data_IF_085435126777
#
_entry.id   IF_085435126777
#
_cell.length_a   1.000
_cell.length_b   1.000
_cell.length_c   1.000
_cell.angle_alpha   90.00
_cell.angle_beta   90.00
_cell.angle_gamma   90.00
#
_symmetry.space_group_name_H-M   'P 1'
#
loop_
_entity.id
_entity.type
_entity.pdbx_description
1 polymer ?
#
# COMPACT_ATOMS: atom_id res chain seq x y z
N UNK A 1 -6.06 4.64 44.17
CA UNK A 1 -5.49 4.57 43.15
C UNK A 1 -6.05 2.82 44.33
N UNK A 2 -6.97 1.51 43.95
CA UNK A 2 -6.70 0.24 44.07
C UNK A 2 -5.48 -0.22 43.93
N UNK A 3 -5.05 -0.89 45.31
CA UNK A 3 -4.22 -1.86 45.22
C UNK A 3 -4.50 -2.81 44.05
N UNK A 4 -3.46 -3.08 43.29
CA UNK A 4 -4.18 -4.25 42.37
C UNK A 4 -3.02 -5.34 42.25
N UNK A 5 -3.76 -6.99 42.73
CA UNK A 5 -2.34 -7.54 43.03
C UNK A 5 -2.50 -8.51 42.06
N UNK A 6 -1.31 -8.93 41.81
CA UNK A 6 -1.21 -10.01 40.22
C UNK A 6 -1.84 -11.36 40.36
N UNK A 7 -2.31 -11.88 39.54
CA UNK A 7 -2.78 -13.27 39.25
C UNK A 7 -1.71 -14.14 39.09
N UNK A 8 -1.24 -14.87 40.05
CA UNK A 8 -0.40 -16.17 40.39
C UNK A 8 0.67 -16.84 39.82
N UNK A 9 2.02 -16.65 40.47
CA UNK A 9 2.26 -17.72 40.66
C UNK A 9 4.19 -18.36 41.88
N UNK A 10 3.18 -18.24 42.74
CA UNK A 10 4.71 -18.26 43.74
C UNK A 10 4.97 -19.60 43.63
N UNK A 11 6.43 -20.29 43.40
CA UNK A 11 7.15 -20.52 43.77
C UNK A 11 7.64 -20.88 45.08
N UNK A 12 6.90 -22.02 45.91
CA UNK A 12 7.18 -22.89 47.31
C UNK A 12 8.40 -22.11 48.27
N UNK A 13 8.06 -21.62 49.17
CA UNK A 13 8.70 -20.80 49.92
C UNK A 13 8.10 -20.36 51.17
N UNK A 14 7.14 -20.10 51.50
CA UNK A 14 6.32 -19.34 52.44
C UNK A 14 5.22 -19.74 53.16
N UNK A 15 5.14 -19.75 54.92
CA UNK A 15 3.99 -20.09 55.64
C UNK A 15 2.25 -19.70 55.55
N UNK A 16 1.71 -20.92 55.37
CA UNK A 16 0.10 -20.81 55.16
C UNK A 16 -0.41 -19.23 56.01
N UNK A 17 -1.06 -18.53 55.02
CA UNK A 17 -2.49 -18.05 55.29
C UNK A 17 -2.98 -17.50 53.36
N UNK A 18 -2.12 -17.27 53.00
CA UNK A 18 -2.60 -16.19 51.75
C UNK A 18 -2.47 -16.55 50.34
N UNK A 19 -2.32 -18.02 50.70
CA UNK A 19 -2.74 -18.55 49.45
C UNK A 19 -3.90 -18.60 48.46
N UNK A 20 -3.64 -17.86 47.33
CA UNK A 20 -4.71 -17.95 46.33
C UNK A 20 -4.99 -19.40 45.78
N UNK A 21 -6.05 -19.72 45.04
CA UNK A 21 -5.98 -21.02 44.45
C UNK A 21 -5.81 -20.80 43.40
N UNK A 22 -4.94 -22.09 42.97
CA UNK A 22 -4.69 -22.57 41.60
C UNK A 22 -5.44 -22.46 40.64
N UNK A 23 -5.67 -21.85 39.58
CA UNK A 23 -6.52 -21.74 38.62
C UNK A 23 -6.07 -22.97 37.25
N UNK A 24 -6.75 -24.21 36.96
CA UNK A 24 -6.51 -24.72 35.17
C UNK A 24 -6.10 -23.42 34.60
N UNK A 25 -5.13 -24.51 33.63
CA UNK A 25 -4.22 -23.05 32.31
C UNK A 25 -5.29 -23.24 31.55
N UNK A 26 -7.03 -23.99 31.63
CA UNK A 26 -8.05 -23.50 30.26
C UNK A 26 -8.44 -22.90 31.10
N UNK A 27 -8.60 -21.97 32.51
CA UNK A 27 -9.91 -21.56 33.03
C UNK A 27 -8.54 -19.84 32.60
N UNK A 28 -7.06 -19.98 32.73
CA UNK A 28 -6.31 -19.00 32.69
C UNK A 28 -6.43 -18.31 31.38
N UNK A 29 -6.33 -19.14 30.38
CA UNK A 29 -6.92 -18.83 28.80
C UNK A 29 -7.99 -18.12 28.52
N UNK A 30 -9.22 -18.86 29.46
CA UNK A 30 -10.39 -18.40 28.94
C UNK A 30 -10.32 -16.76 29.22
N UNK A 31 -10.25 -16.87 31.00
CA UNK A 31 -9.88 -15.10 31.46
C UNK A 31 -8.93 -14.49 30.35
N UNK A 32 -8.03 -14.63 30.11
CA UNK A 32 -7.29 -13.80 28.68
C UNK A 32 -7.63 -13.74 27.89
N UNK A 33 -8.46 -14.37 26.76
CA UNK A 33 -9.25 -14.40 25.90
C UNK A 33 -10.56 -13.58 25.84
N UNK A 34 -10.82 -13.24 27.60
CA UNK A 34 -12.05 -12.08 27.53
C UNK A 34 -11.21 -10.96 27.89
N UNK A 35 -10.43 -10.70 27.96
CA UNK A 35 -9.47 -9.35 27.94
C UNK A 35 -8.85 -8.85 26.62
N UNK A 36 -9.18 -7.73 26.53
CA UNK A 36 -8.39 -6.94 25.17
C UNK A 36 -7.27 -6.98 24.92
N UNK A 37 -6.50 -7.47 24.24
CA UNK A 37 -4.79 -7.00 23.93
C UNK A 37 -4.20 -5.97 24.53
N UNK A 38 -4.81 -4.79 24.26
CA UNK A 38 -4.28 -3.70 24.98
C UNK A 38 -4.48 -3.65 26.03
N UNK A 39 -5.60 -4.20 26.85
CA UNK A 39 -5.63 -3.80 27.96
C UNK A 39 -5.07 -4.90 28.65
N UNK A 40 -4.56 -6.12 28.58
CA UNK A 40 -3.49 -7.30 29.07
C UNK A 40 -2.01 -6.11 29.23
N UNK A 41 -1.85 -5.66 28.14
CA UNK A 41 -0.25 -5.28 28.46
C UNK A 41 -0.70 -4.00 29.17
N UNK A 42 -1.36 -3.30 29.11
CA UNK A 42 -1.76 -1.98 30.08
C UNK A 42 -1.47 -2.68 31.63
N UNK A 43 -2.08 -3.42 31.50
CA UNK A 43 -2.09 -4.51 32.96
C UNK A 43 -0.80 -4.90 33.74
N UNK A 44 0.18 -5.13 32.50
CA UNK A 44 1.14 -5.60 32.69
C UNK A 44 1.20 -7.12 32.87
N UNK A 45 0.28 -7.83 32.52
CA UNK A 45 0.12 -9.22 32.33
C UNK A 45 1.21 -9.73 32.18
N UNK A 46 2.18 -9.86 31.56
CA UNK A 46 3.33 -9.94 30.56
C UNK A 46 4.79 -9.49 31.73
N UNK A 47 5.38 -11.06 32.25
CA UNK A 47 6.21 -10.79 33.26
C UNK A 47 5.48 -10.81 34.77
N UNK A 48 4.84 -11.18 34.88
CA UNK A 48 3.61 -12.19 36.20
C UNK A 48 4.78 -13.55 36.16
N UNK A 49 4.60 -14.63 35.30
CA UNK A 49 5.79 -15.43 35.65
C UNK A 49 5.90 -16.11 34.05
N UNK A 50 6.60 -17.18 34.59
CA UNK A 50 6.94 -17.59 32.87
C UNK A 50 5.61 -18.56 31.80
N UNK A 51 4.75 -19.42 33.05
CA UNK A 51 4.17 -19.72 32.42
C UNK A 51 2.40 -19.26 32.28
N UNK A 52 2.45 -18.01 32.77
CA UNK A 52 1.32 -17.25 32.81
C UNK A 52 1.69 -16.16 31.00
N UNK A 53 2.99 -15.75 31.05
CA UNK A 53 3.64 -14.89 30.24
C UNK A 53 3.08 -15.46 28.87
N UNK A 54 3.31 -17.23 28.54
CA UNK A 54 3.07 -17.96 27.33
C UNK A 54 1.50 -17.81 26.50
N UNK A 55 0.46 -18.54 28.20
CA UNK A 55 -0.53 -17.80 27.86
C UNK A 55 -1.05 -16.87 26.63
N UNK A 56 -0.51 -15.71 27.83
CA UNK A 56 -0.84 -14.19 27.26
C UNK A 56 -0.17 -13.89 25.91
N UNK A 57 1.28 -14.54 25.27
CA UNK A 57 1.72 -14.38 24.01
C UNK A 57 1.24 -15.27 23.38
N UNK A 58 0.32 -16.07 23.46
CA UNK A 58 -0.43 -17.24 22.51
C UNK A 58 -1.94 -16.20 22.33
N UNK A 59 -2.58 -15.56 23.48
CA UNK A 59 -3.16 -14.51 23.54
C UNK A 59 -3.41 -13.60 21.99
N UNK A 60 -1.99 -12.54 22.50
CA UNK A 60 -1.54 -11.68 21.93
C UNK A 60 -1.16 -12.36 20.41
N UNK A 61 -0.50 -13.40 19.92
CA UNK A 61 -0.27 -14.04 18.92
C UNK A 61 -1.42 -14.18 17.53
N UNK A 62 -2.64 -14.67 18.42
CA UNK A 62 -3.87 -14.59 17.75
C UNK A 62 -4.83 -13.33 17.70
N UNK A 63 -4.58 -12.54 18.42
CA UNK A 63 -5.21 -11.49 18.46
C UNK A 63 -5.04 -10.63 16.84
N UNK A 64 -6.52 -10.54 15.89
CA UNK A 64 -5.95 -9.99 14.44
C UNK A 64 -6.05 -8.07 14.67
N UNK A 65 -6.54 -7.71 16.08
CA UNK A 65 -7.20 -6.50 16.22
C UNK A 65 -6.49 -5.91 17.25
N UNK A 66 -5.22 -4.80 17.34
CA UNK A 66 -4.84 -3.93 18.00
C UNK A 66 -4.84 -2.88 18.03
N UNK A 67 -5.52 -2.08 19.33
CA UNK A 67 -5.97 -0.75 19.84
C UNK A 67 -4.28 0.05 19.62
N UNK A 68 -4.14 1.01 18.92
CA UNK A 68 -2.91 1.75 18.83
C UNK A 68 -1.86 2.02 19.90
N UNK A 69 -2.82 2.29 20.80
CA UNK A 69 -2.77 3.88 22.17
C UNK A 69 -1.34 3.62 23.04
N UNK A 70 -0.89 2.15 23.15
CA UNK A 70 0.09 2.18 24.25
C UNK A 70 1.47 1.36 23.81
N UNK A 71 2.38 2.49 23.79
CA UNK A 71 3.54 2.11 23.37
C UNK A 71 4.63 0.96 23.63
N UNK A 72 4.17 0.19 24.42
CA UNK A 72 5.11 -1.08 25.26
C UNK A 72 4.60 -1.87 24.98
N UNK A 73 3.08 -2.13 24.11
CA UNK A 73 2.58 -3.86 23.13
C UNK A 73 3.47 -3.95 22.15
N UNK A 74 3.84 -2.82 21.24
CA UNK A 74 4.22 -2.85 20.01
C UNK A 74 5.65 -2.72 19.85
N UNK A 75 6.58 -2.72 20.41
CA UNK A 75 8.07 -2.80 20.99
C UNK A 75 8.12 -4.19 21.02
N UNK A 76 7.41 -4.64 22.18
CA UNK A 76 7.87 -6.60 22.09
C UNK A 76 7.06 -7.43 21.21
N UNK A 77 5.83 -7.12 20.90
CA UNK A 77 5.03 -7.40 19.48
C UNK A 77 5.76 -7.22 18.04
N UNK A 78 6.49 -6.84 17.75
CA UNK A 78 6.76 -6.04 16.18
C UNK A 78 8.33 -6.03 16.69
N UNK A 79 9.05 -7.09 16.31
CA UNK A 79 10.42 -7.43 14.93
C UNK A 79 9.20 -8.61 14.07
N UNK A 80 7.95 -8.69 13.79
CA UNK A 80 7.27 -9.11 12.91
C UNK A 80 6.25 -9.02 11.91
N UNK A 81 6.31 -7.36 11.46
CA UNK A 81 5.22 -7.30 10.47
C UNK A 81 5.89 -7.84 9.18
N UNK A 82 5.29 -8.73 8.98
CA UNK A 82 6.04 -9.00 7.36
C UNK A 82 5.42 -8.48 6.07
N UNK A 83 4.16 -7.37 6.12
CA UNK A 83 3.74 -6.78 5.11
C UNK A 83 3.10 -5.61 6.46
N UNK A 84 2.83 -4.52 4.92
CA UNK A 84 2.25 -3.43 5.44
C UNK A 84 1.73 -2.75 4.44
N UNK A 85 -0.04 -2.93 4.20
CA UNK A 85 -0.75 -2.46 3.05
C UNK A 85 -1.71 -1.18 3.41
N UNK A 86 -0.69 -0.67 2.97
CA UNK A 86 -1.84 1.08 3.35
C UNK A 86 -2.77 1.66 1.73
N UNK A 87 -3.56 1.80 2.35
CA UNK A 87 -5.01 1.87 1.46
C UNK A 87 -5.06 3.39 1.92
N UNK A 88 -5.00 4.37 1.07
CA UNK A 88 -5.05 6.03 1.02
C UNK A 88 -6.02 6.13 -0.30
N UNK A 89 -7.42 6.68 0.54
CA UNK A 89 -8.29 7.50 -0.28
C UNK A 89 -7.83 8.75 -0.54
N UNK A 90 -7.80 9.23 -1.73
CA UNK A 90 -7.69 10.34 -1.64
C UNK A 90 -8.74 11.37 -2.54
N UNK A 91 -9.28 12.45 -1.75
CA UNK A 91 -10.58 13.14 -1.89
C UNK A 91 -10.42 14.69 -1.83
N UNK A 92 -11.44 15.39 -2.35
CA UNK A 92 -11.86 16.88 -2.01
C UNK A 92 -11.86 17.49 -0.65
N UNK A 93 -12.32 16.31 0.53
CA UNK A 93 -12.35 17.23 1.98
C UNK A 93 -10.87 16.83 2.20
N UNK A 94 -10.32 16.30 2.01
CA UNK A 94 -8.08 16.38 2.77
C UNK A 94 -8.71 15.24 3.79
N UNK A 95 -9.71 14.39 3.65
CA UNK A 95 -9.41 13.89 5.06
C UNK A 95 -7.89 13.04 5.49
N UNK A 96 -7.30 12.50 4.73
CA UNK A 96 -6.23 12.47 4.38
C UNK A 96 -4.83 13.55 4.45
N UNK A 97 -4.34 13.92 5.18
CA UNK A 97 -3.30 14.94 5.28
C UNK A 97 -1.70 14.41 4.63
N UNK A 98 -1.16 14.88 3.58
CA UNK A 98 0.50 14.11 3.81
C UNK A 98 1.42 14.12 5.13
N UNK A 99 1.25 15.59 6.18
CA UNK A 99 1.08 15.72 7.08
C UNK A 99 1.05 14.15 8.02
N UNK A 100 -0.09 14.05 7.91
CA UNK A 100 -0.58 13.10 8.91
C UNK A 100 -0.37 11.82 8.45
N UNK A 101 -0.57 11.53 7.03
CA UNK A 101 0.21 10.07 6.52
C UNK A 101 1.96 9.85 6.59
N UNK A 102 2.60 11.28 6.99
CA UNK A 102 3.56 10.90 7.06
C UNK A 102 3.94 10.94 8.68
N UNK A 103 3.41 11.34 9.62
CA UNK A 103 3.18 10.62 10.92
C UNK A 103 2.77 9.18 11.20
N UNK A 104 2.14 8.82 10.20
CA UNK A 104 1.28 7.55 10.23
C UNK A 104 2.32 6.62 9.94
N UNK A 105 3.31 6.70 8.92
CA UNK A 105 4.21 6.16 8.06
C UNK A 105 5.43 5.99 9.48
N UNK A 106 5.84 7.08 9.69
CA UNK A 106 6.66 7.25 10.58
C UNK A 106 6.76 6.46 11.97
N UNK A 107 5.26 6.21 12.10
CA UNK A 107 4.67 5.14 13.10
C UNK A 107 4.76 3.91 13.26
N UNK A 108 4.65 3.92 11.78
CA UNK A 108 4.75 1.90 11.68
C UNK A 108 6.48 1.78 11.17
N UNK A 109 7.20 2.66 11.04
CA UNK A 109 8.45 2.42 10.55
C UNK A 109 9.07 2.07 12.14
N UNK A 110 8.67 2.44 12.97
CA UNK A 110 9.35 1.84 14.66
C UNK A 110 8.79 0.15 14.77
N UNK A 111 7.77 -0.06 13.96
CA UNK A 111 6.77 -1.59 14.41
C UNK A 111 7.61 -2.41 13.24
N UNK A 112 8.47 -2.16 11.95
CA UNK A 112 9.09 -2.58 10.81
C UNK A 112 10.23 -2.90 10.46
N UNK A 113 10.82 -3.81 9.87
CA UNK A 113 12.52 -4.31 9.09
C UNK A 113 12.48 -4.17 7.75
N UNK A 114 13.63 -4.20 7.83
CA UNK A 114 14.01 -4.34 6.24
C UNK A 114 13.60 -5.98 5.64
N UNK A 115 12.88 -6.82 5.98
CA UNK A 115 12.07 -7.33 5.31
C UNK A 115 10.57 -7.17 5.23
N UNK A 116 10.06 -6.29 5.84
CA UNK A 116 8.81 -5.77 5.94
C UNK A 116 8.57 -5.26 4.46
N UNK A 117 7.38 -6.30 3.94
CA UNK A 117 6.79 -5.82 2.47
C UNK A 117 5.79 -4.88 2.37
N UNK A 118 6.22 -3.16 1.37
CA UNK A 118 5.55 -2.41 2.04
C UNK A 118 4.68 -2.06 0.39
N UNK A 119 3.28 -1.85 0.43
CA UNK A 119 2.67 -1.87 -0.51
C UNK A 119 1.59 -1.00 -0.17
N UNK A 120 1.33 0.01 -1.04
CA UNK A 120 0.45 1.32 -1.17
C UNK A 120 -0.29 1.40 -2.31
N UNK A 121 -1.31 1.60 -1.77
CA UNK A 121 -2.47 2.08 -3.00
C UNK A 121 -3.49 3.36 -2.89
N UNK A 122 -3.18 3.86 -3.81
CA UNK A 122 -3.76 5.56 -3.82
C UNK A 122 -5.00 5.14 -4.53
N UNK A 123 -5.85 6.05 -3.82
CA UNK A 123 -7.50 5.79 -4.38
C UNK A 123 -7.81 7.33 -5.26
N UNK A 124 -8.23 7.41 -6.23
CA UNK A 124 -8.86 9.40 -6.79
C UNK A 124 -10.35 9.12 -6.09
N UNK A 125 -10.93 9.44 -5.25
CA UNK A 125 -11.72 10.57 -5.67
C UNK A 125 -12.05 11.87 -4.67
N UNK A 126 -11.29 12.40 -5.82
CA UNK A 126 -10.97 14.11 -6.09
C UNK A 126 -11.45 14.27 -7.67
N UNK A 127 -12.50 15.40 -7.76
CA UNK A 127 -13.24 16.18 -9.13
C UNK A 127 -12.26 16.16 -9.73
N UNK A 128 -11.01 16.89 -9.86
CA UNK A 128 -9.87 16.71 -10.74
C UNK A 128 -9.03 16.23 -11.25
N UNK A 129 -9.00 15.00 -10.42
CA UNK A 129 -8.05 13.91 -11.33
C UNK A 129 -6.62 14.00 -10.60
N UNK A 130 -6.00 13.22 -11.37
CA UNK A 130 -4.23 13.34 -10.87
C UNK A 130 -3.59 13.75 -11.99
N UNK A 131 -3.99 14.06 -12.89
CA UNK A 131 -3.26 15.15 -14.32
C UNK A 131 -2.37 16.01 -13.90
N UNK A 132 -1.70 16.46 -14.71
CA UNK A 132 -0.74 17.67 -14.65
C UNK A 132 -0.90 18.49 -13.66
N UNK A 133 -0.24 19.17 -12.74
CA UNK A 133 -0.13 20.39 -11.98
C UNK A 133 0.69 21.34 -12.01
N UNK A 134 1.21 22.78 -12.37
CA UNK A 134 2.11 23.08 -12.18
C UNK A 134 2.59 23.03 -10.41
N UNK A 135 3.87 23.75 -10.00
CA UNK A 135 4.74 23.56 -8.87
C UNK A 135 3.68 24.45 -8.03
N UNK A 136 2.97 25.29 -8.33
CA UNK A 136 2.18 26.39 -7.50
C UNK A 136 0.75 25.85 -6.86
N UNK A 137 0.65 24.98 -8.22
CA UNK A 137 -0.77 23.56 -8.13
C UNK A 137 -0.40 23.15 -6.87
N UNK A 138 0.60 21.85 -6.97
CA UNK A 138 1.05 20.94 -6.44
C UNK A 138 1.44 21.08 -4.91
N UNK A 139 1.23 22.47 -4.54
CA UNK A 139 2.03 22.74 -3.78
C UNK A 139 0.72 23.20 -2.66
N UNK A 140 -0.47 23.68 -3.25
CA UNK A 140 -1.33 24.10 -2.94
C UNK A 140 -2.59 22.28 -3.03
N UNK A 141 -2.28 21.95 -3.35
CA UNK A 141 -3.21 20.58 -3.46
C UNK A 141 -2.74 19.46 -3.71
N UNK A 142 -1.35 19.84 -2.62
CA UNK A 142 -0.79 18.17 -2.30
C UNK A 142 -1.26 17.06 -1.27
N UNK A 143 -2.14 17.40 -1.17
CA UNK A 143 -3.42 16.88 0.31
C UNK A 143 -4.12 15.56 -1.07
N UNK A 144 -4.24 16.38 -1.86
CA UNK A 144 -4.93 15.98 -3.12
C UNK A 144 -4.38 15.37 -4.36
N UNK A 145 -2.97 14.80 -4.33
CA UNK A 145 -1.79 14.36 -5.39
C UNK A 145 -1.15 13.29 -4.71
N UNK A 146 -1.37 12.10 -5.79
CA UNK A 146 -0.99 11.09 -5.91
C UNK A 146 0.60 10.96 -5.47
N UNK A 147 1.48 12.06 -6.11
CA UNK A 147 3.05 12.33 -6.08
C UNK A 147 3.36 12.49 -4.91
N UNK A 148 2.64 13.40 -3.94
CA UNK A 148 3.23 13.57 -2.51
C UNK A 148 3.02 12.85 -1.64
N UNK A 149 2.36 11.74 -1.25
CA UNK A 149 2.17 10.27 -1.15
C UNK A 149 3.09 9.33 -1.31
N UNK A 150 3.64 9.26 -1.91
CA UNK A 150 4.50 8.62 -2.79
C UNK A 150 6.02 9.35 -2.34
N UNK A 151 6.47 10.37 -2.67
CA UNK A 151 7.37 11.11 -2.06
C UNK A 151 7.50 10.90 -0.69
N UNK A 152 6.39 11.28 0.30
CA UNK A 152 6.42 10.57 1.62
C UNK A 152 6.80 9.61 1.98
N UNK A 153 6.91 8.49 1.40
CA UNK A 153 7.43 6.76 1.51
C UNK A 153 9.01 7.30 1.01
N UNK A 154 8.91 7.87 -0.20
CA UNK A 154 10.53 7.63 -0.63
C UNK A 154 11.44 8.54 0.46
N UNK A 155 10.56 9.61 0.55
CA UNK A 155 11.67 10.19 1.69
C UNK A 155 11.95 9.91 3.29
N UNK A 156 11.50 8.58 3.48
CA UNK A 156 11.08 8.61 4.75
C UNK A 156 12.01 7.33 4.52
N UNK A 157 12.39 6.84 3.49
CA UNK A 157 13.63 5.81 2.83
C UNK A 157 12.82 4.53 2.66
N UNK A 158 11.29 4.31 2.61
CA UNK A 158 10.66 3.37 2.71
C UNK A 158 10.74 2.57 1.00
N UNK A 159 10.99 1.61 0.88
CA UNK A 159 10.91 0.73 -0.50
C UNK A 159 9.66 0.25 -0.65
N UNK A 160 8.85 0.51 -1.45
CA UNK A 160 7.99 0.42 -2.25
C UNK A 160 7.90 -1.01 -2.42
N UNK A 161 7.02 -2.46 -2.47
CA UNK A 161 6.93 -3.36 -3.17
C UNK A 161 6.07 -3.20 -4.48
N UNK A 162 5.11 -2.81 -3.62
CA UNK A 162 3.83 -2.26 -4.97
C UNK A 162 3.23 -1.52 -4.88
N UNK A 163 2.76 -0.70 -5.70
CA UNK A 163 2.24 1.13 -5.88
C UNK A 163 1.13 0.52 -7.16
N UNK A 164 -0.25 1.33 -6.12
CA UNK A 164 -1.33 0.84 -6.87
C UNK A 164 -2.10 1.82 -7.05
N UNK A 165 -2.07 2.50 -8.37
CA UNK A 165 -3.24 4.11 -8.53
C UNK A 165 -4.01 4.06 -9.40
N UNK A 166 -5.52 3.95 -8.54
CA UNK A 166 -6.61 3.96 -8.58
C UNK A 166 -7.45 4.77 -9.40
N UNK A 167 -8.22 4.78 -10.29
CA UNK A 167 -9.30 6.08 -10.34
C UNK A 167 -10.60 5.41 -10.48
N UNK A 168 -11.61 5.46 -9.04
CA UNK A 168 -12.90 5.00 -9.21
C UNK A 168 -13.77 5.54 -9.74
N UNK A 169 -13.79 7.00 -10.31
CA UNK A 169 -14.37 7.64 -11.20
C UNK A 169 -14.35 7.54 -12.58
N UNK A 170 -13.35 6.84 -12.78
CA UNK A 170 -13.01 6.25 -14.29
C UNK A 170 -14.04 5.85 -15.00
N UNK A 171 -14.40 6.74 -15.57
CA UNK A 171 -15.32 5.79 -16.98
C UNK A 171 -15.24 5.04 -17.72
N UNK A 172 -15.35 3.58 -17.76
CA UNK A 172 -15.31 2.97 -18.36
C UNK A 172 -14.88 3.64 -20.05
N UNK A 173 -13.55 2.71 -20.60
CA UNK A 173 -13.20 3.58 -21.95
C UNK A 173 -13.96 3.87 -23.46
N UNK A 174 -15.32 2.92 -23.28
CA UNK A 174 -15.97 3.01 -24.25
C UNK A 174 -17.51 4.06 -24.07
N UNK A 175 -17.71 4.40 -22.81
CA UNK A 175 -18.51 5.25 -22.61
C UNK A 175 -18.08 6.53 -22.73
N UNK A 176 -16.55 6.79 -23.15
CA UNK A 176 -15.95 8.21 -23.32
C UNK A 176 -16.28 8.80 -24.47
N UNK A 177 -16.68 7.87 -25.83
CA UNK A 177 -16.59 8.14 -27.35
C UNK A 177 -17.99 9.04 -27.18
N UNK A 178 -19.19 8.34 -26.23
CA UNK A 178 -20.34 9.26 -26.36
C UNK A 178 -20.87 10.43 -24.85
N UNK A 179 -19.76 10.94 -24.59
CA UNK A 179 -20.05 11.42 -23.14
C UNK A 179 -18.97 12.59 -23.54
N UNK A 180 -19.22 14.04 -23.47
CA UNK A 180 -18.08 15.06 -23.64
C UNK A 180 -17.86 15.67 -21.69
N UNK A 181 -17.72 14.97 -21.03
CA UNK A 181 -17.13 14.40 -19.38
C UNK A 181 -15.45 15.23 -19.88
N UNK A 182 -15.14 15.43 -19.01
CA UNK A 182 -13.90 15.83 -18.75
C UNK A 182 -13.18 14.79 -18.93
N UNK A 183 -11.78 13.92 -19.44
CA UNK A 183 -11.50 13.05 -19.55
C UNK A 183 -10.11 13.10 -18.29
N UNK A 184 -10.33 11.94 -17.54
CA UNK A 184 -10.11 12.00 -16.01
C UNK A 184 -8.59 11.38 -16.43
N UNK A 185 -7.13 11.74 -16.23
CA UNK A 185 -6.10 11.16 -16.57
C UNK A 185 -4.97 11.12 -15.35
N UNK A 186 -3.94 10.35 -15.32
CA UNK A 186 -2.46 10.45 -14.26
C UNK A 186 -1.54 11.23 -15.15
N UNK A 187 -1.04 11.97 -14.50
CA UNK A 187 0.44 12.34 -14.70
C UNK A 187 1.51 11.37 -14.59
N UNK A 188 2.58 10.63 -15.45
CA UNK A 188 3.26 10.27 -14.87
C UNK A 188 4.79 10.68 -14.38
N UNK A 189 4.87 10.25 -13.22
CA UNK A 189 6.38 10.69 -12.57
C UNK A 189 7.10 10.12 -12.60
N UNK A 190 7.90 10.02 -12.36
CA UNK A 190 9.48 9.61 -12.48
C UNK A 190 9.31 8.47 -11.09
N UNK A 191 8.96 9.05 -9.97
CA UNK A 191 8.91 8.85 -8.64
C UNK A 191 8.02 7.26 -8.36
N UNK A 192 6.92 7.23 -9.15
CA UNK A 192 6.18 6.11 -9.45
C UNK A 192 6.78 4.89 -9.60
N UNK A 193 8.09 4.75 -10.31
CA UNK A 193 9.11 3.85 -10.73
C UNK A 193 9.77 3.34 -9.66
N UNK A 194 9.47 4.10 -8.67
CA UNK A 194 10.49 3.69 -7.24
C UNK A 194 9.74 2.62 -6.36
N UNK A 195 9.14 1.66 -7.18
CA UNK A 195 8.55 0.86 -6.35
C UNK A 195 8.84 -0.62 -7.30
N UNK A 196 8.77 -2.04 -6.91
CA UNK A 196 8.86 -3.36 -7.55
C UNK A 196 7.78 -3.63 -8.87
N UNK A 197 6.83 -3.39 -8.03
CA UNK A 197 5.36 -3.55 -8.63
C UNK A 197 4.88 -2.18 -9.32
N UNK A 198 4.66 -1.41 -10.63
CA UNK A 198 2.84 -0.62 -10.34
C UNK A 198 2.17 -1.18 -11.22
N UNK A 199 1.12 -0.69 -10.34
CA UNK A 199 -0.40 -1.05 -11.15
C UNK A 199 -0.72 0.28 -11.67
N UNK A 200 -1.08 0.29 -12.98
CA UNK A 200 -2.13 1.64 -13.30
C UNK A 200 -3.39 1.37 -13.74
N UNK A 201 -4.43 1.07 -12.80
CA UNK A 201 -6.33 1.44 -13.09
C UNK A 201 -6.37 3.01 -12.82
N UNK A 202 -5.73 3.84 -13.98
CA UNK A 202 -6.02 4.75 -14.59
C UNK A 202 -5.18 5.16 -15.71
N UNK A 203 -6.46 6.26 -16.79
CA UNK A 203 -5.86 6.59 -18.16
C UNK A 203 -4.63 7.31 -17.64
N UNK A 204 -3.50 6.68 -18.71
CA UNK A 204 -2.56 7.51 -18.95
C UNK A 204 -2.21 8.73 -19.43
N UNK A 205 -2.42 10.30 -18.75
CA UNK A 205 -1.93 11.15 -19.52
C UNK A 205 -0.90 11.86 -19.87
N UNK A 206 -0.62 12.74 -19.90
CA UNK A 206 1.09 13.67 -20.08
C UNK A 206 1.95 12.41 -19.16
N UNK A 207 2.92 12.66 -19.57
CA UNK A 207 4.54 12.01 -19.09
C UNK A 207 5.43 12.94 -18.78
N UNK A 208 5.96 12.75 -17.26
CA UNK A 208 7.09 13.94 -16.72
C UNK A 208 7.96 13.86 -17.88
N UNK A 209 8.59 14.74 -18.59
CA UNK A 209 9.78 14.83 -19.91
C UNK A 209 11.15 14.24 -18.45
N UNK A 210 12.06 13.56 -19.43
CA UNK A 210 13.00 13.02 -18.82
C UNK A 210 14.09 14.08 -18.97
N UNK A 211 13.49 15.24 -17.71
CA UNK A 211 15.03 16.30 -16.92
C UNK A 211 15.53 15.41 -16.23
N UNK A 212 14.88 14.27 -16.00
CA UNK A 212 15.65 13.44 -14.78
C UNK A 212 17.08 13.50 -15.61
N UNK A 213 18.15 13.43 -15.13
CA UNK A 213 19.47 13.22 -15.93
C UNK A 213 19.73 11.69 -16.11
N UNK A 214 19.91 11.94 -17.51
CA UNK A 214 20.38 10.54 -18.02
C UNK A 214 20.64 9.26 -17.71
N UNK A 215 21.26 9.70 -16.10
CA UNK A 215 21.74 8.66 -15.22
C UNK A 215 21.09 8.36 -14.31
N UNK A 216 19.38 8.32 -14.46
CA UNK A 216 18.32 8.52 -13.07
C UNK A 216 18.07 6.65 -13.66
N UNK A 217 18.48 5.65 -12.56
CA UNK A 217 17.92 4.44 -13.21
C UNK A 217 17.24 3.87 -12.33
N UNK A 218 16.04 3.44 -12.60
CA UNK A 218 15.10 2.56 -11.54
C UNK A 218 14.89 1.12 -11.91
N UNK A 219 16.27 0.92 -10.99
CA UNK A 219 16.82 -1.07 -11.26
C UNK A 219 15.28 -1.16 -10.00
N UNK A 220 14.82 -0.74 -9.27
CA UNK A 220 13.57 -1.27 -8.85
C UNK A 220 12.45 -1.84 -9.12
N UNK A 221 12.04 -1.37 -10.53
CA UNK A 221 10.47 -1.65 -10.76
C UNK A 221 10.93 -2.69 -11.57
N UNK A 222 10.28 -3.87 -11.84
CA UNK A 222 10.17 -5.17 -12.76
C UNK A 222 8.61 -5.77 -13.22
N UNK A 223 7.82 -5.33 -12.58
CA UNK A 223 6.76 -5.48 -13.20
C UNK A 223 6.14 -3.97 -13.00
N UNK A 224 5.15 -3.63 -14.71
CA UNK A 224 4.38 -2.88 -14.89
C UNK A 224 3.14 -3.19 -15.56
N UNK A 225 1.86 -2.60 -14.73
CA UNK A 225 0.73 -2.97 -15.44
C UNK A 225 -0.41 -1.81 -15.34
N UNK A 226 -0.62 -1.87 -17.12
CA UNK A 226 -2.19 -0.88 -17.40
C UNK A 226 -2.94 -1.87 -16.99
N UNK A 227 -3.97 -1.67 -15.99
CA UNK A 227 -5.50 -2.01 -16.25
C UNK A 227 -7.00 -1.58 -16.83
N UNK A 228 -7.21 -2.03 -17.66
CA UNK A 228 -8.88 -1.35 -18.42
C UNK A 228 -8.07 0.66 -18.28
N UNK A 229 -7.05 0.32 -18.90
CA UNK A 229 -6.67 2.06 -18.97
C UNK A 229 -6.30 2.31 -20.70
N UNK A 230 -6.55 3.63 -21.00
CA UNK A 230 -5.83 4.24 -21.82
C UNK A 230 -4.79 4.54 -21.84
N UNK A 231 -3.76 4.73 -22.95
CA UNK A 231 -2.11 5.80 -22.61
C UNK A 231 -2.35 6.67 -23.97
N UNK A 232 -2.71 7.70 -23.69
CA UNK A 232 -2.42 8.98 -24.66
C UNK A 232 -1.38 8.89 -25.30
N UNK A 233 0.09 8.92 -24.67
CA UNK A 233 1.19 8.90 -25.55
C UNK A 233 2.08 7.94 -25.21
N UNK A 234 1.84 7.15 -26.06
CA UNK A 234 2.64 5.38 -25.82
C UNK A 234 4.08 5.91 -26.03
N UNK A 235 4.71 6.59 -27.32
CA UNK A 235 6.10 6.58 -27.14
C UNK A 235 6.89 7.32 -26.03
N UNK A 236 6.10 8.23 -25.33
CA UNK A 236 6.25 8.86 -24.07
C UNK A 236 6.26 8.13 -22.92
N UNK A 237 5.38 6.59 -23.17
CA UNK A 237 5.22 6.26 -21.73
C UNK A 237 6.41 4.70 -21.97
N UNK A 238 6.60 4.57 -23.13
CA UNK A 238 8.02 3.54 -23.56
C UNK A 238 9.44 4.12 -23.38
N UNK A 239 9.44 5.34 -23.56
CA UNK A 239 10.44 6.14 -23.49
C UNK A 239 10.60 6.52 -21.84
N UNK A 240 9.74 6.84 -21.19
CA UNK A 240 9.51 6.61 -19.98
C UNK A 240 10.09 5.43 -19.04
N UNK A 241 9.60 4.14 -19.45
CA UNK A 241 9.98 3.28 -18.87
C UNK A 241 11.30 2.47 -19.69
N UNK A 242 12.32 3.18 -20.51
CA UNK A 242 13.30 2.75 -21.21
C UNK A 242 14.23 2.81 -20.25
N UNK A 243 14.21 3.60 -18.64
CA UNK A 243 15.71 3.79 -17.97
C UNK A 243 14.90 3.18 -16.56
N UNK A 244 14.11 1.50 -16.92
CA UNK A 244 13.93 0.51 -15.69
C UNK A 244 15.12 -0.64 -16.34
N UNK A 245 15.71 -1.10 -16.07
CA UNK A 245 16.56 -1.49 -16.94
C UNK A 245 16.36 -3.14 -16.60
N UNK A 246 15.40 -3.48 -15.30
CA UNK A 246 14.91 -4.27 -14.56
C UNK A 246 13.73 -4.64 -14.79
N UNK A 247 12.95 -3.98 -15.58
CA UNK A 247 11.50 -3.91 -15.88
C UNK A 247 11.70 -5.41 -16.95
N UNK A 248 11.20 -6.31 -16.31
CA UNK A 248 10.85 -7.69 -16.88
C UNK A 248 9.11 -7.90 -17.44
N UNK A 249 8.43 -7.24 -16.86
CA UNK A 249 7.22 -7.67 -17.32
C UNK A 249 6.31 -6.17 -17.66
N UNK A 250 5.74 -6.41 -18.67
CA UNK A 250 4.66 -5.24 -19.21
C UNK A 250 3.28 -5.60 -19.27
N UNK A 251 2.69 -5.69 -18.60
CA UNK A 251 1.38 -6.31 -18.59
C UNK A 251 0.15 -5.13 -19.05
N UNK A 252 -0.88 -5.18 -19.87
CA UNK A 252 -1.98 -5.11 -20.39
C UNK A 252 -3.38 -5.79 -20.33
N UNK A 253 -3.66 -5.39 -19.55
CA UNK A 253 -4.98 -6.07 -18.92
C UNK A 253 -6.33 -4.95 -19.51
N UNK A 254 -7.18 -5.82 -20.57
CA UNK A 254 -7.60 -5.14 -21.15
C UNK A 254 -9.02 -6.20 -20.54
N UNK A 255 -10.21 -5.16 -20.40
CA UNK A 255 -11.73 -6.02 -20.13
C UNK A 255 -12.22 -7.11 -20.98
N UNK A 256 -12.48 -8.24 -20.08
CA UNK A 256 -12.68 -9.49 -20.97
C UNK A 256 -13.89 -9.30 -21.96
N UNK A 257 -14.92 -8.44 -21.89
CA UNK A 257 -15.86 -8.23 -23.35
C UNK A 257 -15.00 -7.37 -24.44
N UNK A 258 -13.59 -6.70 -24.21
CA UNK A 258 -12.97 -6.78 -25.38
C UNK A 258 -11.60 -8.26 -25.61
N UNK A 259 -11.76 -9.09 -24.95
CA UNK A 259 -10.66 -9.67 -25.47
C UNK A 259 -11.83 -10.33 -26.61
N UNK A 260 -13.26 -10.73 -26.66
CA UNK A 260 -13.97 -11.10 -28.03
C UNK A 260 -13.99 -10.18 -29.11
N UNK A 261 -13.52 -8.80 -28.78
CA UNK A 261 -13.48 -8.03 -30.05
C UNK A 261 -11.97 -7.52 -30.60
N UNK A 262 -10.86 -7.66 -29.66
CA UNK A 262 -9.48 -7.91 -30.38
C UNK A 262 -9.16 -9.06 -30.84
N UNK A 263 -10.06 -10.42 -30.42
CA UNK A 263 -9.94 -11.07 -31.24
C UNK A 263 -10.50 -11.39 -32.43
N UNK A 264 -11.09 -10.79 -33.01
CA UNK A 264 -11.56 -10.35 -34.30
C UNK A 264 -11.14 -9.05 -35.25
N UNK A 265 -9.95 -8.53 -34.00
CA UNK A 265 -9.67 -7.07 -35.03
C UNK A 265 -8.59 -7.41 -35.92
N UNK A 266 -9.17 -7.00 -37.18
CA UNK A 266 -7.93 -7.10 -38.32
C UNK A 266 -6.98 -5.95 -37.75
N UNK A 267 -6.40 -6.45 -38.82
CA UNK A 267 -5.16 -5.37 -39.01
C UNK A 267 -5.61 -3.91 -39.23
N UNK A 268 -5.55 -2.92 -38.43
CA UNK A 268 -6.56 -1.75 -39.10
C UNK A 268 -7.77 -1.44 -37.99
N UNK A 269 -8.30 -2.29 -37.08
CA UNK A 269 -9.79 -2.19 -36.41
C UNK A 269 -9.78 -0.58 -35.72
N UNK A 270 -8.64 -0.34 -35.40
CA UNK A 270 -8.49 0.72 -34.58
C UNK A 270 -7.05 2.06 -34.99
N UNK A 271 -7.79 3.12 -36.11
CA UNK A 271 -6.95 3.60 -36.89
C UNK A 271 -7.01 4.93 -35.84
N UNK A 272 -7.54 4.92 -34.83
CA UNK A 272 -6.95 6.14 -33.39
C UNK A 272 -5.71 5.81 -33.00
N UNK A 273 -4.74 6.57 -32.71
CA UNK A 273 -3.92 6.08 -32.26
C UNK A 273 -3.64 5.73 -30.55
N UNK A 274 -4.79 6.37 -29.96
CA UNK A 274 -5.14 6.32 -28.58
C UNK A 274 -5.80 4.51 -28.10
N UNK A 275 -5.83 3.92 -29.37
CA UNK A 275 -6.40 2.37 -28.89
C UNK A 275 -5.86 1.32 -29.82
N UNK A 276 -4.72 1.75 -30.59
CA UNK A 276 -3.93 0.95 -31.15
C UNK A 276 -3.08 0.01 -30.14
N UNK A 277 -3.52 -1.61 -29.91
CA UNK A 277 -3.14 -2.17 -29.37
C UNK A 277 -1.69 -2.22 -28.80
N UNK A 278 -1.10 -2.72 -27.49
CA UNK A 278 0.19 -3.17 -27.48
C UNK A 278 0.64 -4.67 -28.59
N UNK A 279 -0.04 -4.68 -29.37
CA UNK A 279 0.57 -5.93 -30.36
C UNK A 279 1.80 -5.67 -30.88
N UNK A 280 2.88 -6.08 -30.12
CA UNK A 280 3.77 -6.71 -30.99
C UNK A 280 4.01 -7.17 -32.29
N UNK A 281 4.19 -7.15 -33.42
CA UNK A 281 4.21 -7.62 -34.60
C UNK A 281 4.58 -9.23 -34.32
N UNK A 282 3.87 -10.27 -34.42
CA UNK A 282 3.98 -11.93 -34.30
C UNK A 282 5.81 -12.72 -34.18
N UNK A 283 6.75 -11.99 -34.73
CA UNK A 283 7.98 -12.09 -34.84
C UNK A 283 8.84 -11.72 -33.84
N UNK A 284 8.69 -10.67 -32.41
CA UNK A 284 9.88 -10.26 -31.94
C UNK A 284 10.19 -10.98 -30.42
N UNK A 285 10.24 -12.37 -30.71
CA UNK A 285 10.91 -13.01 -29.34
C UNK A 285 12.18 -12.22 -29.00
N UNK A 286 12.01 -10.91 -28.61
CA UNK A 286 13.17 -10.21 -27.52
C UNK A 286 12.91 -8.99 -27.26
N UNK A 287 12.99 -8.95 -26.41
CA UNK A 287 13.31 -7.23 -25.61
C UNK A 287 14.21 -7.67 -24.60
N UNK A 288 15.08 -6.88 -24.72
CA UNK A 288 16.31 -6.30 -23.34
C UNK A 288 15.30 -4.86 -23.40
#
# INVERSE_FOLDING_TARGET
MPQRSPILRCSSGGSDDDRLPNLPDEIIAHIVSMVSPTETVALRWIGVNSGFDEVVEEHLKRSTTLNVCEDFIWRKLCGCLTEVNLHVKISDSESVTCCGFRSLVRYLLEVTNSQTIWNLTLEDCTTSGQGYQGLADLTRNRNKSFICYVRTLLDLNTTINRLTLLDRRKISPYMMITSPHKRRSIYMYPEFKCCRELFVCYDIGLIAPQFAHHNDSFTSLRIFEVDESHVFYKKDLLEYLSNAPNLCELRVVVPATWCRRVSRCTKGCFKTPDFACFRLPANTHTFL
#
